data_IF_353180953605
#
_entry.id   IF_353180953605
#
_cell.length_a   1.000
_cell.length_b   1.000
_cell.length_c   1.000
_cell.angle_alpha   90.00
_cell.angle_beta   90.00
_cell.angle_gamma   90.00
#
_symmetry.space_group_name_H-M   'P 1'
#
loop_
_entity.id
_entity.type
_entity.pdbx_description
1 polymer ?
#
# COMPACT_ATOMS: atom_id res chain seq x y z
N UNK A 1 38.66 -10.46 4.11
CA UNK A 1 37.12 -10.88 3.65
C UNK A 1 36.65 -11.51 2.31
N UNK A 2 36.03 -12.25 2.27
CA UNK A 2 35.82 -12.87 0.97
C UNK A 2 34.79 -11.98 0.33
N UNK A 3 34.96 -11.22 -1.05
CA UNK A 3 33.66 -11.36 -1.73
C UNK A 3 33.35 -12.10 -2.80
N UNK A 4 32.20 -12.34 -2.86
CA UNK A 4 31.81 -13.23 -3.95
C UNK A 4 31.48 -12.87 -5.36
N UNK A 5 32.84 -12.43 -6.06
CA UNK A 5 32.59 -12.03 -7.03
C UNK A 5 33.82 -12.69 -7.26
N UNK A 6 34.45 -12.55 -9.32
CA UNK A 6 35.84 -12.99 -9.78
C UNK A 6 36.18 -11.50 -10.43
N UNK A 7 37.25 -11.72 -10.82
CA UNK A 7 37.93 -10.35 -11.47
C UNK A 7 37.32 -10.19 -12.86
N UNK A 8 36.59 -10.92 -13.45
CA UNK A 8 35.46 -10.37 -15.08
C UNK A 8 34.91 -9.23 -14.19
N UNK A 9 33.88 -10.05 -13.42
CA UNK A 9 32.47 -9.34 -12.86
C UNK A 9 33.03 -7.90 -11.81
N UNK A 10 34.12 -8.19 -11.23
CA UNK A 10 35.32 -7.10 -10.95
C UNK A 10 35.40 -5.88 -11.63
N UNK A 11 35.69 -5.97 -12.95
CA UNK A 11 35.71 -5.24 -13.82
C UNK A 11 34.90 -4.68 -14.48
N UNK A 12 34.10 -5.67 -14.20
CA UNK A 12 32.51 -5.72 -15.18
C UNK A 12 33.24 -5.95 -16.98
N UNK A 13 34.19 -6.66 -17.21
CA UNK A 13 34.22 -7.32 -18.40
C UNK A 13 33.52 -8.74 -18.90
N UNK A 14 33.49 -9.18 -20.17
CA UNK A 14 33.26 -10.49 -20.24
C UNK A 14 34.58 -11.56 -20.10
N UNK A 15 34.23 -12.96 -19.72
CA UNK A 15 35.44 -13.45 -20.12
C UNK A 15 36.24 -13.96 -21.10
N UNK A 16 35.62 -13.39 -22.36
CA UNK A 16 36.02 -13.55 -23.37
C UNK A 16 36.85 -11.96 -23.70
N UNK A 17 36.94 -11.02 -22.79
CA UNK A 17 37.57 -9.30 -23.24
C UNK A 17 39.01 -9.86 -23.77
N UNK A 18 39.43 -8.89 -24.12
CA UNK A 18 40.88 -8.63 -24.93
C UNK A 18 41.50 -8.07 -23.98
N UNK A 19 42.81 -7.63 -23.70
CA UNK A 19 43.37 -7.05 -23.00
C UNK A 19 43.42 -5.79 -23.25
N UNK A 20 43.07 -4.80 -24.69
CA UNK A 20 42.78 -3.66 -24.42
C UNK A 20 41.56 -3.35 -24.35
N UNK A 21 40.40 -4.37 -24.08
CA UNK A 21 39.09 -3.87 -23.53
C UNK A 21 39.26 -3.75 -21.78
N UNK A 22 40.38 -4.99 -21.36
CA UNK A 22 40.32 -4.48 -20.09
C UNK A 22 40.94 -3.32 -19.36
N UNK A 23 42.18 -3.00 -20.43
CA UNK A 23 42.72 -1.64 -19.68
C UNK A 23 41.86 -0.63 -19.82
N UNK A 24 41.42 -0.53 -21.03
CA UNK A 24 40.19 0.90 -21.55
C UNK A 24 39.11 0.56 -20.29
N UNK A 25 38.50 -0.44 -20.28
CA UNK A 25 37.55 -0.49 -18.82
C UNK A 25 38.27 -0.09 -17.52
N UNK A 26 39.60 -0.48 -17.35
CA UNK A 26 39.77 0.10 -16.18
C UNK A 26 40.19 1.58 -15.94
N UNK A 27 40.74 2.11 -16.82
CA UNK A 27 40.87 3.52 -17.42
C UNK A 27 39.30 4.48 -17.03
N UNK A 28 38.33 3.92 -17.70
CA UNK A 28 36.70 4.33 -17.53
C UNK A 28 36.31 4.00 -16.41
N UNK A 29 36.48 3.47 -15.61
CA UNK A 29 36.22 3.44 -14.28
C UNK A 29 37.10 3.75 -13.00
N UNK A 30 38.82 4.28 -13.27
CA UNK A 30 39.23 4.85 -12.58
C UNK A 30 38.98 6.40 -12.73
N UNK A 31 38.37 6.56 -14.20
CA UNK A 31 37.76 8.59 -14.34
C UNK A 31 36.44 8.35 -13.72
N UNK A 32 36.00 7.54 -13.33
CA UNK A 32 34.49 7.88 -12.90
C UNK A 32 34.46 7.31 -11.58
N UNK A 33 34.82 7.47 -10.76
CA UNK A 33 34.34 7.09 -9.07
C UNK A 33 32.77 7.36 -9.08
N UNK A 34 32.55 6.40 -8.09
CA UNK A 34 31.18 6.60 -7.41
C UNK A 34 30.93 7.93 -6.89
N UNK A 35 29.60 8.40 -7.15
CA UNK A 35 29.43 9.38 -6.29
C UNK A 35 28.35 9.22 -5.36
N UNK A 36 28.95 9.77 -4.06
CA UNK A 36 28.58 9.68 -2.94
C UNK A 36 29.36 10.57 -1.63
N UNK A 37 30.18 10.88 -2.19
CA UNK A 37 31.11 11.29 -1.28
C UNK A 37 31.86 10.46 -0.24
N UNK A 38 32.91 9.53 -0.68
CA UNK A 38 33.28 8.60 0.20
C UNK A 38 35.09 9.27 -0.05
N UNK A 39 35.75 9.20 1.08
CA UNK A 39 37.02 9.43 1.37
C UNK A 39 38.06 8.77 0.37
N UNK A 40 39.00 10.07 0.20
CA UNK A 40 40.04 9.50 -1.30
C UNK A 40 40.56 8.14 -0.66
N UNK A 41 40.65 7.77 0.60
CA UNK A 41 41.44 6.28 1.17
C UNK A 41 40.63 5.20 0.46
N UNK A 42 38.98 5.12 0.59
CA UNK A 42 37.86 4.48 0.63
C UNK A 42 38.33 4.43 -1.36
N UNK A 43 38.47 5.29 -2.16
CA UNK A 43 38.47 5.64 -3.47
C UNK A 43 39.79 5.08 -3.78
N UNK A 44 40.75 5.09 -3.34
CA UNK A 44 42.17 4.54 -3.55
C UNK A 44 42.42 2.97 -2.88
N UNK A 45 42.14 2.48 -2.09
CA UNK A 45 41.84 0.98 -2.15
C UNK A 45 40.78 0.65 -2.78
N UNK A 46 39.66 1.41 -3.83
CA UNK A 46 38.61 0.50 -5.08
C UNK A 46 39.94 0.44 -5.89
N UNK A 47 40.57 1.39 -6.23
CA UNK A 47 41.79 1.28 -7.64
C UNK A 47 42.59 0.71 -7.41
N UNK A 48 43.00 -0.16 -6.28
CA UNK A 48 43.89 -0.84 -5.95
C UNK A 48 43.85 -2.11 -6.51
N UNK A 49 42.35 -2.72 -6.03
CA UNK A 49 41.80 -3.83 -6.51
C UNK A 49 41.22 -4.12 -7.72
N UNK A 50 40.96 -2.68 -8.58
CA UNK A 50 40.71 -3.06 -9.91
C UNK A 50 42.00 -3.26 -11.09
N UNK A 51 43.00 -2.29 -10.65
CA UNK A 51 44.46 -2.65 -11.01
C UNK A 51 44.69 -4.20 -10.69
N UNK A 52 45.13 -4.30 -9.44
CA UNK A 52 45.09 -5.73 -9.32
C UNK A 52 44.67 -6.80 -10.12
N UNK A 53 43.06 -6.70 -10.62
CA UNK A 53 42.26 -7.58 -11.66
C UNK A 53 42.51 -6.94 -12.54
N UNK A 54 42.82 -5.66 -13.02
CA UNK A 54 43.53 -5.89 -14.64
C UNK A 54 44.84 -6.41 -14.94
N UNK A 55 45.51 -6.39 -14.00
CA UNK A 55 47.37 -6.94 -13.95
C UNK A 55 47.06 -8.50 -13.97
N UNK A 56 46.13 -9.02 -13.35
CA UNK A 56 46.01 -10.56 -13.34
C UNK A 56 45.25 -10.94 -14.82
N UNK A 57 44.21 -10.13 -15.61
CA UNK A 57 43.75 -10.96 -16.58
C UNK A 57 44.26 -10.09 -17.85
N UNK A 58 45.45 -9.44 -17.53
CA UNK A 58 46.35 -8.50 -18.69
C UNK A 58 47.67 -9.86 -18.72
N UNK A 59 47.94 -10.78 -17.91
CA UNK A 59 48.88 -11.36 -17.98
C UNK A 59 48.12 -12.90 -18.81
N UNK A 60 48.63 -13.63 -19.76
CA UNK A 60 48.05 -14.60 -20.14
C UNK A 60 47.78 -15.57 -19.49
N UNK A 61 49.39 -16.42 -18.57
CA UNK A 61 49.85 -17.20 -17.83
C UNK A 61 48.79 -17.16 -16.86
N UNK A 62 49.01 -16.00 -15.89
CA UNK A 62 48.13 -15.82 -14.60
C UNK A 62 46.30 -15.95 -15.03
N UNK A 63 46.07 -15.82 -15.97
CA UNK A 63 44.43 -15.61 -16.62
C UNK A 63 44.02 -16.91 -17.26
N UNK A 64 44.81 -17.64 -17.81
CA UNK A 64 44.74 -19.34 -17.99
C UNK A 64 44.32 -19.92 -16.67
N UNK A 65 45.61 -19.67 -15.67
CA UNK A 65 45.51 -20.71 -14.57
C UNK A 65 44.12 -19.96 -13.31
N UNK A 66 43.78 -18.34 -13.82
CA UNK A 66 42.49 -18.76 -13.02
C UNK A 66 41.31 -18.84 -13.88
N UNK A 67 41.07 -19.00 -15.25
CA UNK A 67 40.23 -19.52 -16.10
C UNK A 67 39.74 -20.56 -15.64
N UNK A 68 41.17 -21.25 -15.70
CA UNK A 68 41.03 -23.08 -15.27
C UNK A 68 40.36 -23.09 -13.91
N UNK A 69 40.61 -22.49 -13.11
CA UNK A 69 40.06 -22.55 -11.43
C UNK A 69 38.46 -22.17 -11.60
N UNK A 70 38.36 -21.24 -12.19
CA UNK A 70 36.85 -20.73 -12.68
C UNK A 70 35.80 -21.84 -13.44
N UNK A 71 36.90 -22.65 -14.26
CA UNK A 71 36.24 -24.00 -14.32
C UNK A 71 35.95 -24.73 -13.67
N UNK A 72 36.97 -25.31 -12.61
CA UNK A 72 36.77 -26.49 -11.52
C UNK A 72 35.80 -25.94 -10.44
N UNK A 73 35.66 -24.39 -10.24
CA UNK A 73 34.43 -24.12 -9.48
C UNK A 73 33.42 -24.62 -9.63
N UNK A 74 32.91 -23.87 -11.05
CA UNK A 74 31.46 -24.18 -11.90
C UNK A 74 31.11 -25.86 -12.33
N UNK A 75 32.03 -26.98 -12.10
CA UNK A 75 31.94 -27.87 -12.04
C UNK A 75 31.98 -28.80 -10.67
N UNK A 76 32.09 -27.99 -9.73
CA UNK A 76 31.38 -28.76 -8.20
C UNK A 76 30.26 -28.14 -7.70
N UNK A 77 29.46 -27.41 -8.56
CA UNK A 77 28.54 -27.02 -8.31
C UNK A 77 27.52 -25.59 -8.59
N UNK A 78 26.44 -25.65 -8.94
CA UNK A 78 25.78 -23.97 -9.37
C UNK A 78 25.59 -23.14 -8.34
N UNK A 79 25.83 -23.43 -7.10
CA UNK A 79 25.95 -22.37 -5.54
C UNK A 79 27.49 -22.34 -5.56
N UNK A 80 28.49 -22.74 -5.83
CA UNK A 80 29.87 -22.66 -5.72
C UNK A 80 30.87 -21.53 -6.48
N UNK A 81 30.19 -19.61 -5.70
CA UNK A 81 30.96 -19.03 -6.59
C UNK A 81 32.14 -18.55 -6.19
N UNK A 82 32.75 -18.01 -6.91
CA UNK A 82 34.28 -17.87 -6.95
C UNK A 82 34.19 -16.43 -5.72
N UNK A 83 35.24 -16.83 -4.99
CA UNK A 83 35.42 -15.96 -3.79
C UNK A 83 36.70 -15.51 -3.89
N UNK A 84 36.61 -13.71 -3.82
CA UNK A 84 37.85 -13.38 -3.97
C UNK A 84 38.46 -12.35 -2.63
N UNK A 85 39.59 -13.23 -1.89
CA UNK A 85 40.17 -12.48 -0.73
C UNK A 85 40.76 -10.80 -1.13
N UNK A 86 40.19 -10.34 -0.36
CA UNK A 86 40.48 -8.78 0.11
C UNK A 86 41.35 -8.67 1.79
N UNK A 87 42.20 -8.01 1.70
CA UNK A 87 42.71 -7.77 3.22
C UNK A 87 41.44 -6.98 3.67
N UNK A 88 41.54 -6.45 4.68
CA UNK A 88 40.85 -6.19 5.70
C UNK A 88 41.28 -4.52 5.99
N UNK A 89 42.42 -4.39 5.23
CA UNK A 89 42.54 -2.63 5.07
C UNK A 89 41.92 -1.95 3.75
N UNK A 90 41.71 -2.95 3.15
CA UNK A 90 40.65 -2.82 1.57
C UNK A 90 39.48 -2.92 1.56
N UNK A 91 38.84 -3.38 2.40
CA UNK A 91 36.95 -3.88 2.48
C UNK A 91 36.34 -3.02 2.07
N UNK A 92 36.32 -1.52 3.06
CA UNK A 92 35.37 -0.72 2.52
C UNK A 92 35.24 -0.57 0.47
N UNK A 93 36.81 -0.31 0.09
CA UNK A 93 37.18 -0.76 -1.68
C UNK A 93 36.42 -2.10 -2.13
N UNK A 94 36.53 -3.13 -2.01
CA UNK A 94 35.84 -4.00 -1.68
C UNK A 94 34.07 -4.20 -1.60
N UNK A 95 33.54 -3.56 -1.14
CA UNK A 95 32.47 -3.67 -0.57
C UNK A 95 31.74 -2.75 -1.88
N UNK A 96 32.71 -1.49 -1.60
CA UNK A 96 31.91 -0.50 -2.63
C UNK A 96 32.22 -1.30 -4.50
N UNK A 97 33.05 -1.77 -4.91
CA UNK A 97 32.77 -2.71 -6.13
C UNK A 97 31.87 -3.71 -6.26
N UNK A 98 31.64 -4.37 -4.64
CA UNK A 98 30.26 -5.46 -4.88
C UNK A 98 28.71 -4.71 -5.03
N UNK A 99 28.82 -3.60 -4.62
CA UNK A 99 27.69 -2.46 -4.68
C UNK A 99 27.87 -2.16 -6.46
N UNK A 100 28.79 -1.87 -7.23
CA UNK A 100 29.14 -1.46 -8.54
C UNK A 100 28.65 -2.55 -9.24
N UNK A 101 28.82 -3.88 -8.79
CA UNK A 101 28.60 -5.37 -9.68
C UNK A 101 27.31 -5.89 -9.73
N UNK A 102 26.13 -4.86 -9.11
CA UNK A 102 24.80 -5.18 -8.77
C UNK A 102 24.70 -6.15 -8.05
N UNK A 103 25.19 -6.07 -6.48
CA UNK A 103 25.36 -7.28 -5.07
C UNK A 103 24.88 -5.89 -4.66
N UNK A 104 23.84 -5.13 -4.36
CA UNK A 104 23.69 -4.47 -3.40
C UNK A 104 23.12 -4.72 -2.23
N UNK A 105 22.83 -5.68 -1.93
CA UNK A 105 22.08 -6.47 -1.01
C UNK A 105 23.46 -6.79 -0.04
N UNK A 106 24.07 -7.62 -0.48
CA UNK A 106 25.32 -8.30 -0.36
C UNK A 106 26.59 -7.48 0.54
N UNK A 107 26.61 -6.25 -0.35
CA UNK A 107 27.39 -4.91 -0.11
C UNK A 107 26.98 -4.25 1.47
N UNK A 108 25.44 -4.17 1.38
CA UNK A 108 24.43 -3.69 2.53
C UNK A 108 24.73 -4.89 3.48
N UNK A 109 24.47 -5.82 3.22
CA UNK A 109 25.48 -6.92 4.65
C UNK A 109 26.49 -6.80 4.99
N UNK A 110 27.57 -6.76 4.37
CA UNK A 110 29.06 -6.69 4.45
C UNK A 110 29.22 -5.04 5.42
N UNK A 111 28.87 -4.62 4.76
CA UNK A 111 28.84 -3.03 5.28
C UNK A 111 28.11 -3.00 6.65
N UNK A 112 27.25 -3.41 6.89
CA UNK A 112 26.05 -3.58 8.43
C UNK A 112 27.11 -4.47 9.15
N UNK A 113 28.04 -5.48 8.88
CA UNK A 113 28.48 -6.67 9.72
C UNK A 113 29.52 -5.51 9.89
N UNK A 114 30.53 -4.89 9.21
CA UNK A 114 31.77 -4.04 9.30
C UNK A 114 31.43 -2.91 10.28
N UNK A 115 30.43 -2.96 10.73
CA UNK A 115 29.80 -1.56 11.43
C UNK A 115 29.49 -2.10 13.00
N UNK A 116 29.23 -3.72 12.74
CA UNK A 116 28.94 -4.35 14.43
C UNK A 116 30.33 -4.90 15.03
N UNK A 117 30.82 -4.35 16.48
CA UNK A 117 31.48 -5.44 17.68
C UNK A 117 31.64 -6.51 17.21
N UNK A 118 33.21 -6.98 17.32
CA UNK A 118 34.23 -6.63 17.35
C UNK A 118 34.72 -5.97 16.26
N UNK A 119 34.55 -5.52 15.21
CA UNK A 119 34.86 -5.44 13.68
C UNK A 119 34.59 -3.94 13.52
N UNK A 120 33.72 -3.47 14.29
CA UNK A 120 33.67 -2.00 14.22
C UNK A 120 34.30 -0.88 14.36
N UNK A 121 34.62 0.22 13.40
CA UNK A 121 35.69 0.90 13.32
C UNK A 121 35.76 2.07 14.31
N UNK A 122 36.50 2.73 14.69
CA UNK A 122 36.79 3.68 16.20
C UNK A 122 35.83 4.83 15.67
N UNK A 123 35.06 5.20 16.64
CA UNK A 123 33.42 6.24 16.73
C UNK A 123 34.60 7.51 15.73
N UNK A 124 33.78 8.46 14.59
CA UNK A 124 34.09 9.31 13.84
C UNK A 124 35.47 9.00 13.11
N UNK A 125 35.52 7.39 12.85
CA UNK A 125 36.99 7.40 11.79
C UNK A 125 36.25 7.84 10.49
N UNK A 126 37.11 7.93 9.60
CA UNK A 126 37.06 8.00 7.59
C UNK A 126 35.95 6.68 7.68
N UNK A 127 36.83 5.28 8.06
CA UNK A 127 36.00 3.85 7.83
C UNK A 127 34.74 4.00 8.58
N UNK A 128 34.67 4.21 9.06
CA UNK A 128 33.06 4.20 10.02
C UNK A 128 32.33 5.40 8.76
N UNK A 129 32.52 6.50 8.86
CA UNK A 129 31.46 7.13 7.76
C UNK A 129 31.41 6.76 6.31
N UNK A 130 32.57 6.15 5.53
CA UNK A 130 32.83 5.63 4.76
C UNK A 130 31.77 4.17 4.79
N UNK A 131 31.69 3.44 5.38
CA UNK A 131 30.91 1.93 6.08
C UNK A 131 29.33 2.91 5.69
N UNK A 132 29.25 3.77 6.90
CA UNK A 132 28.24 3.96 6.87
C UNK A 132 27.28 4.77 5.30
N UNK A 133 27.97 5.56 4.28
CA UNK A 133 27.39 5.70 3.29
C UNK A 133 27.19 4.89 2.97
N UNK A 134 28.22 3.48 2.65
CA UNK A 134 28.15 2.88 1.77
C UNK A 134 26.82 1.96 2.14
N UNK A 135 26.75 2.02 3.42
CA UNK A 135 25.49 1.28 3.86
C UNK A 135 23.83 1.75 3.32
N UNK A 136 23.88 3.20 3.37
CA UNK A 136 23.00 3.69 3.46
C UNK A 136 22.86 4.02 1.52
N UNK A 137 23.88 4.03 0.62
CA UNK A 137 23.49 3.78 -0.59
C UNK A 137 22.83 2.02 -1.01
N UNK A 138 23.81 1.70 -0.34
CA UNK A 138 23.41 0.03 -0.41
C UNK A 138 21.85 -0.69 -0.59
N UNK A 139 21.37 -0.22 1.06
CA UNK A 139 20.35 -0.36 1.04
C UNK A 139 19.30 0.38 -0.02
N UNK A 140 19.40 1.74 0.06
CA UNK A 140 18.72 2.41 -1.53
C UNK A 140 18.54 1.28 -2.56
N UNK A 141 19.58 1.00 -3.10
CA UNK A 141 19.80 0.45 -4.52
C UNK A 141 18.89 -1.04 -4.29
N UNK A 142 19.45 -1.76 -2.99
CA UNK A 142 18.71 -3.16 -2.84
C UNK A 142 17.54 -3.16 -2.63
N UNK A 143 16.78 -2.24 -2.22
CA UNK A 143 15.64 -1.79 -2.05
C UNK A 143 14.90 -0.99 -3.23
N UNK A 144 15.28 -0.55 -4.00
CA UNK A 144 14.72 -0.48 -5.35
C UNK A 144 15.34 -1.53 -6.40
N UNK A 145 15.77 -2.62 -6.21
CA UNK A 145 15.51 -3.79 -7.04
C UNK A 145 14.77 -4.73 -6.16
N UNK A 146 14.61 -4.93 -5.23
CA UNK A 146 13.72 -5.89 -4.45
C UNK A 146 12.47 -5.44 -4.89
N UNK A 147 12.23 -3.67 -5.01
CA UNK A 147 11.02 -2.91 -5.51
C UNK A 147 10.59 -3.80 -6.92
N UNK A 148 11.28 -3.63 -7.78
CA UNK A 148 11.35 -3.78 -9.65
C UNK A 148 10.73 -5.20 -9.26
N UNK A 149 11.26 -6.29 -8.70
CA UNK A 149 11.11 -7.54 -8.61
C UNK A 149 9.86 -7.97 -7.94
N UNK A 150 9.10 -6.80 -7.84
CA UNK A 150 7.91 -6.90 -6.41
C UNK A 150 7.82 -7.73 -5.46
N UNK A 151 8.72 -7.46 -4.08
CA UNK A 151 9.26 -7.96 -3.16
C UNK A 151 9.13 -7.11 -2.42
N UNK A 152 7.81 -6.18 -2.24
CA UNK A 152 7.90 -5.36 -1.47
C UNK A 152 8.03 -5.23 0.13
N UNK A 153 7.53 -7.05 0.55
CA UNK A 153 7.90 -6.77 2.06
C UNK A 153 9.82 -7.07 2.48
N UNK A 154 10.16 -7.66 1.38
CA UNK A 154 11.73 -7.71 1.57
C UNK A 154 12.42 -6.12 1.01
N UNK A 155 11.78 -5.44 0.39
CA UNK A 155 12.06 -4.23 0.31
C UNK A 155 11.99 -3.03 1.06
N UNK A 156 10.60 -3.33 1.92
CA UNK A 156 10.52 -2.41 3.26
C UNK A 156 11.59 -2.57 4.19
N UNK A 157 12.15 -4.13 4.32
CA UNK A 157 12.85 -4.86 5.14
C UNK A 157 14.36 -4.03 4.98
N UNK A 158 14.63 -4.30 3.99
CA UNK A 158 15.92 -3.33 3.76
C UNK A 158 16.10 -1.92 3.78
N UNK A 159 15.07 -1.64 3.93
CA UNK A 159 15.14 -0.02 3.90
C UNK A 159 15.17 0.40 5.80
N UNK A 160 14.15 -0.20 5.96
CA UNK A 160 13.99 -0.32 7.11
C UNK A 160 15.21 -0.68 8.06
N UNK A 161 16.20 -1.84 7.97
CA UNK A 161 17.72 -1.90 8.49
C UNK A 161 18.44 -1.37 8.25
N UNK A 162 18.43 -0.33 7.14
CA UNK A 162 19.63 0.74 6.31
C UNK A 162 19.22 2.05 7.54
N UNK A 163 17.49 2.67 7.63
CA UNK A 163 17.67 3.70 8.50
C UNK A 163 17.32 3.29 10.07
N UNK A 164 17.66 2.07 10.91
CA UNK A 164 17.85 1.69 11.65
C UNK A 164 19.21 1.92 11.66
N UNK A 165 20.32 1.29 10.97
CA UNK A 165 21.71 1.26 11.58
C UNK A 165 22.06 2.69 11.35
N UNK A 166 21.51 3.81 10.80
CA UNK A 166 21.46 5.24 10.59
C UNK A 166 21.82 5.66 11.76
N UNK A 167 20.30 5.49 11.80
CA UNK A 167 20.20 6.01 13.53
C UNK A 167 21.20 6.07 14.48
N UNK A 168 21.45 4.82 14.90
CA UNK A 168 22.51 3.79 15.56
C UNK A 168 23.56 4.39 15.69
N UNK A 169 24.10 4.87 13.88
CA UNK A 169 25.49 5.79 13.80
C UNK A 169 25.34 6.86 14.27
N UNK A 170 24.32 7.85 14.19
CA UNK A 170 23.58 8.81 13.99
C UNK A 170 24.63 10.26 12.71
N UNK A 171 24.95 9.63 11.73
CA UNK A 171 25.39 9.90 10.67
C UNK A 171 24.63 9.79 9.21
N UNK A 172 24.92 10.64 8.37
CA UNK A 172 24.48 10.54 7.48
C UNK A 172 22.93 10.64 7.32
N UNK A 173 22.35 11.70 7.53
CA UNK A 173 21.04 12.12 7.75
C UNK A 173 20.21 12.82 6.88
N UNK A 174 20.55 12.82 5.46
CA UNK A 174 20.00 13.36 4.67
C UNK A 174 20.02 11.66 3.93
N UNK A 175 21.20 10.99 3.93
CA UNK A 175 20.86 9.51 3.63
C UNK A 175 19.55 9.08 3.87
N UNK A 176 19.85 9.06 5.55
CA UNK A 176 18.05 8.39 6.17
C UNK A 176 17.41 9.16 5.73
N UNK A 177 17.09 10.21 5.76
CA UNK A 177 15.70 10.84 4.97
C UNK A 177 15.05 10.26 3.51
N UNK A 178 16.42 9.86 2.65
CA UNK A 178 15.76 9.37 1.62
C UNK A 178 15.39 8.24 1.59
N UNK A 179 15.81 6.91 2.39
CA UNK A 179 15.07 5.91 2.81
C UNK A 179 14.15 5.68 3.40
N UNK A 180 13.63 6.94 4.60
CA UNK A 180 12.37 7.33 4.58
C UNK A 180 11.63 7.48 3.96
N UNK A 181 11.65 8.41 3.07
CA UNK A 181 10.76 8.65 2.14
C UNK A 181 10.89 7.33 1.04
N UNK A 182 11.69 6.58 0.51
CA UNK A 182 11.62 5.48 -0.15
C UNK A 182 10.58 4.56 0.25
N UNK A 183 10.66 4.75 1.57
CA UNK A 183 9.73 3.01 2.38
C UNK A 183 8.42 3.88 2.82
N UNK A 184 8.18 5.31 2.33
CA UNK A 184 7.36 5.56 2.81
C UNK A 184 6.18 5.59 1.18
N UNK A 185 7.04 5.72 0.21
CA UNK A 185 6.64 5.65 -1.07
C UNK A 185 6.45 4.13 -1.48
N UNK A 186 6.75 3.51 -0.70
CA UNK A 186 6.39 1.64 -0.70
C UNK A 186 5.17 1.51 -0.12
N UNK A 187 4.71 2.09 0.60
CA UNK A 187 3.67 1.66 1.53
C UNK A 187 2.16 1.04 1.22
N UNK A 188 1.71 1.90 -0.12
CA UNK A 188 0.42 1.71 -1.15
C UNK A 188 0.76 0.36 -1.35
N UNK A 189 1.74 0.19 -2.23
CA UNK A 189 2.01 -1.20 -2.73
C UNK A 189 2.53 -2.33 -1.83
N UNK A 190 2.78 -1.78 -0.66
CA UNK A 190 2.90 -3.37 0.25
C UNK A 190 1.29 -3.52 0.88
N UNK A 191 0.15 -2.45 1.03
CA UNK A 191 -1.18 -2.67 1.77
C UNK A 191 -1.58 -3.47 0.50
N UNK A 192 -1.60 -3.09 -0.74
CA UNK A 192 -2.40 -3.69 -1.86
C UNK A 192 -1.88 -5.28 -2.13
N UNK A 193 -0.65 -5.38 -1.74
CA UNK A 193 0.05 -6.89 -2.29
C UNK A 193 -0.53 -7.85 -0.77
N UNK A 194 -0.35 -7.66 0.53
CA UNK A 194 -0.60 -7.92 1.69
C UNK A 194 -2.20 -8.13 1.77
N UNK A 195 -3.37 -7.36 1.54
CA UNK A 195 -4.87 -7.21 1.45
C UNK A 195 -5.26 -8.01 0.56
N UNK A 196 -4.94 -7.79 -0.94
CA UNK A 196 -4.93 -8.89 -2.37
C UNK A 196 -4.92 -10.19 -1.89
N UNK A 197 -3.93 -10.62 -0.86
CA UNK A 197 -3.68 -12.18 -0.52
C UNK A 197 -5.18 -12.78 -0.41
N UNK A 198 -4.80 -14.45 -0.60
CA UNK A 198 -5.82 -14.99 -0.48
C UNK A 198 -6.52 -14.82 1.25
N UNK A 199 -7.48 -15.37 1.84
CA UNK A 199 -8.61 -14.91 3.09
C UNK A 199 -8.27 -15.82 3.85
N UNK A 200 -7.70 -16.70 3.43
CA UNK A 200 -6.96 -18.07 4.47
C UNK A 200 -5.70 -17.60 5.03
N UNK A 201 -4.99 -16.49 4.40
CA UNK A 201 -3.74 -15.98 4.90
C UNK A 201 -3.54 -15.00 6.26
N UNK A 202 -4.53 -14.90 6.98
CA UNK A 202 -5.12 -14.15 8.20
C UNK A 202 -4.05 -12.92 8.79
N UNK A 203 -3.20 -13.65 8.78
CA UNK A 203 -2.08 -12.81 9.32
C UNK A 203 -1.03 -11.99 8.50
N UNK A 204 -1.11 -12.22 7.21
CA UNK A 204 -0.59 -11.25 6.34
C UNK A 204 -1.60 -10.07 5.71
N UNK A 205 -2.89 -10.60 5.93
CA UNK A 205 -4.42 -9.55 5.57
C UNK A 205 -4.26 -8.23 7.14
N UNK A 206 -4.23 -9.15 7.90
CA UNK A 206 -4.37 -8.00 8.93
C UNK A 206 -2.95 -6.84 9.48
N UNK A 207 -1.98 -7.65 8.79
CA UNK A 207 -1.04 -6.37 8.75
C UNK A 207 -1.06 -5.70 7.93
N UNK A 208 -1.15 -6.33 6.37
CA UNK A 208 -1.62 -5.19 5.77
C UNK A 208 -3.17 -3.85 5.86
N UNK A 209 -4.09 -4.61 7.17
CA UNK A 209 -4.95 -3.13 7.45
C UNK A 209 -4.29 -2.52 8.58
N UNK A 210 -3.02 -2.64 9.44
CA UNK A 210 -2.50 -2.21 10.55
C UNK A 210 -1.68 -1.00 9.20
N UNK A 211 -1.10 -1.52 8.19
CA UNK A 211 -0.17 -0.28 7.45
C UNK A 211 -1.38 0.44 6.72
N UNK A 212 -2.82 -0.45 6.46
CA UNK A 212 -3.55 1.04 5.48
C UNK A 212 -3.95 2.24 7.04
N UNK A 213 -4.36 1.53 7.93
CA UNK A 213 -4.90 2.24 9.34
C UNK A 213 -3.16 3.44 9.14
N UNK A 214 -2.27 2.64 9.89
CA UNK A 214 -1.12 3.86 9.50
C UNK A 214 -1.11 4.79 8.27
N UNK A 215 -1.37 4.31 6.95
CA UNK A 215 -1.25 5.85 6.23
C UNK A 215 -2.48 6.66 6.08
N UNK A 216 -3.77 6.08 6.59
CA UNK A 216 -4.99 6.62 6.74
C UNK A 216 -4.73 7.65 7.94
N UNK A 217 -3.88 7.41 9.00
CA UNK A 217 -3.68 8.46 10.03
C UNK A 217 -2.40 9.44 9.86
N UNK A 218 -1.43 8.89 9.01
CA UNK A 218 -0.11 9.64 8.76
C UNK A 218 -1.00 10.92 7.86
N UNK A 219 -2.06 10.87 7.16
CA UNK A 219 -2.67 11.69 6.00
C UNK A 219 -3.71 12.33 7.31
N UNK A 220 -4.18 12.18 7.95
CA UNK A 220 -4.88 13.18 8.87
C UNK A 220 -6.60 12.57 8.81
N UNK A 221 -6.63 11.45 8.72
CA UNK A 221 -7.81 10.44 8.42
C UNK A 221 -8.33 10.18 6.79
N UNK A 222 -9.02 9.80 6.79
CA UNK A 222 -9.95 9.93 4.93
C UNK A 222 -10.04 11.14 4.43
N UNK A 223 -10.20 11.79 4.92
CA UNK A 223 -10.76 13.23 4.43
C UNK A 223 -9.34 14.19 4.67
N UNK A 224 -8.53 13.67 4.95
CA UNK A 224 -7.12 14.32 5.33
C UNK A 224 -5.96 14.71 3.95
N UNK A 225 -5.08 15.73 3.81
CA UNK A 225 -4.19 15.78 2.84
C UNK A 225 -3.04 16.00 3.36
N UNK A 226 -2.56 16.22 4.81
CA UNK A 226 -1.34 15.98 5.43
C UNK A 226 -0.19 15.45 4.61
N UNK A 227 -0.20 14.33 3.78
CA UNK A 227 0.86 13.51 3.15
C UNK A 227 0.90 14.05 1.68
N UNK A 228 1.90 15.03 1.58
CA UNK A 228 2.36 15.75 0.60
C UNK A 228 2.96 14.56 -0.74
N UNK A 229 3.20 13.63 -0.47
CA UNK A 229 4.25 12.33 -1.10
C UNK A 229 2.64 11.56 -1.48
N UNK A 230 0.96 11.69 -1.09
CA UNK A 230 0.52 10.86 -1.43
C UNK A 230 -0.63 11.56 -1.72
N UNK A 231 -0.92 12.52 -2.30
CA UNK A 231 -2.16 13.76 -2.63
C UNK A 231 -3.69 13.25 -2.92
N UNK A 232 -4.39 13.99 -2.55
CA UNK A 232 -5.37 13.55 -2.28
C UNK A 232 -6.16 12.13 -3.32
N UNK A 233 -6.01 12.54 -4.91
CA UNK A 233 -7.09 11.99 -5.78
C UNK A 233 -5.96 10.58 -6.28
N UNK A 234 -4.68 10.85 -5.78
CA UNK A 234 -3.95 9.56 -6.07
C UNK A 234 -4.70 8.08 -4.77
N UNK A 235 -4.76 9.11 -3.36
CA UNK A 235 -4.97 8.32 -2.54
C UNK A 235 -6.71 7.78 -2.97
N UNK A 236 -7.50 8.31 -3.02
CA UNK A 236 -9.25 7.82 -3.50
C UNK A 236 -9.13 7.25 -4.66
N UNK A 237 -8.07 7.32 -5.74
CA UNK A 237 -7.86 6.26 -6.08
C UNK A 237 -7.38 4.66 -5.83
N UNK A 238 -6.27 4.93 -5.05
CA UNK A 238 -5.64 3.78 -4.34
C UNK A 238 -6.82 3.29 -3.06
N UNK A 239 -7.73 4.10 -2.81
CA UNK A 239 -8.69 3.54 -1.85
C UNK A 239 -10.37 3.09 -2.18
N UNK A 240 -10.43 3.07 -3.19
CA UNK A 240 -11.56 2.71 -4.43
C UNK A 240 -10.78 1.14 -4.96
N UNK A 241 -9.55 1.23 -4.96
CA UNK A 241 -8.99 -0.69 -5.36
C UNK A 241 -8.92 -1.42 -4.13
N UNK A 242 -8.45 -0.57 -2.94
CA UNK A 242 -8.15 -1.79 -2.29
C UNK A 242 -9.64 -2.01 -1.53
N UNK A 243 -10.32 -1.52 -1.13
CA UNK A 243 -11.73 -1.51 -0.74
C UNK A 243 -12.63 -2.81 -1.49
N UNK A 244 -12.36 -3.05 -2.60
CA UNK A 244 -12.76 -4.29 -3.35
C UNK A 244 -12.12 -6.00 -2.86
N UNK A 245 -11.10 -5.57 -2.36
CA UNK A 245 -9.99 -6.73 -1.36
C UNK A 245 -10.15 -6.85 -0.06
N UNK A 246 -10.90 -5.93 0.30
CA UNK A 246 -11.63 -6.15 1.50
C UNK A 246 -12.63 -7.17 2.01
N UNK A 247 -12.99 -7.86 3.04
CA UNK A 247 -13.98 -8.05 3.07
C UNK A 247 -15.31 -6.98 4.01
N UNK A 248 -16.73 -7.34 3.65
CA UNK A 248 -17.58 -6.51 4.48
C UNK A 248 -17.22 -6.21 6.27
N UNK A 249 -16.90 -7.29 6.70
CA UNK A 249 -16.49 -7.11 8.28
C UNK A 249 -15.15 -6.20 7.80
N UNK A 250 -14.09 -6.61 7.39
CA UNK A 250 -13.24 -5.51 7.50
C UNK A 250 -12.98 -3.99 7.07
N UNK A 251 -13.94 -4.33 6.23
CA UNK A 251 -14.67 -2.17 6.22
C UNK A 251 -15.35 -1.86 7.10
N UNK A 252 -16.51 -2.70 8.11
CA UNK A 252 -17.16 -1.98 8.81
C UNK A 252 -15.96 -1.89 9.99
N UNK A 253 -15.20 -3.02 10.47
CA UNK A 253 -14.18 -2.49 11.51
C UNK A 253 -13.27 -1.22 11.77
N UNK A 254 -12.60 -0.74 10.09
CA UNK A 254 -11.97 0.28 9.82
C UNK A 254 -12.74 1.64 9.94
N UNK A 255 -14.19 1.55 9.22
CA UNK A 255 -14.26 2.60 9.15
C UNK A 255 -15.40 2.93 10.35
N UNK A 256 -15.43 1.90 11.31
CA UNK A 256 -16.19 2.09 12.89
C UNK A 256 -14.82 2.88 13.83
N UNK A 257 -13.94 2.37 13.56
CA UNK A 257 -13.25 3.04 14.30
C UNK A 257 -12.59 4.52 13.58
N UNK A 258 -11.93 4.62 12.06
CA UNK A 258 -11.85 5.92 11.68
C UNK A 258 -13.25 6.65 12.14
N UNK A 259 -14.21 6.94 12.06
CA UNK A 259 -15.52 7.08 12.28
C UNK A 259 -15.50 7.72 13.53
N UNK A 260 -14.61 7.20 14.83
CA UNK A 260 -15.21 7.14 16.25
C UNK A 260 -13.60 8.80 16.30
N UNK A 261 -12.84 8.59 15.47
CA UNK A 261 -11.75 9.64 15.24
C UNK A 261 -11.91 10.62 14.57
N UNK A 262 -13.31 11.01 14.16
CA UNK A 262 -13.79 12.32 13.61
C UNK A 262 -13.99 12.34 12.15
N UNK A 263 -14.07 10.97 11.37
CA UNK A 263 -14.10 11.12 9.77
C UNK A 263 -15.43 10.93 9.63
N UNK A 264 -16.16 12.16 8.86
CA UNK A 264 -17.33 12.08 8.41
C UNK A 264 -17.32 11.18 7.24
N UNK A 265 -16.62 10.79 6.05
CA UNK A 265 -16.84 9.65 5.16
C UNK A 265 -16.48 8.65 5.84
N UNK A 266 -15.80 8.13 6.76
CA UNK A 266 -15.47 6.81 7.64
C UNK A 266 -17.38 6.52 8.17
N UNK A 267 -17.77 7.41 8.80
CA UNK A 267 -18.70 7.26 9.32
C UNK A 267 -20.31 6.93 8.46
N UNK A 268 -20.37 7.93 6.98
CA UNK A 268 -20.91 7.45 6.02
C UNK A 268 -20.39 6.32 5.33
N UNK A 269 -19.32 5.90 5.15
CA UNK A 269 -19.01 4.43 4.53
C UNK A 269 -19.39 2.84 5.45
N UNK A 270 -19.30 3.41 6.61
CA UNK A 270 -19.63 2.81 7.57
C UNK A 270 -21.29 2.12 7.77
N UNK A 271 -22.03 3.54 7.78
CA UNK A 271 -23.66 2.70 7.50
C UNK A 271 -23.60 2.42 6.05
N UNK A 272 -23.01 2.03 5.21
CA UNK A 272 -23.44 1.44 3.46
C UNK A 272 -22.40 -0.08 3.96
N UNK A 273 -21.56 -0.54 4.48
CA UNK A 273 -20.84 -1.69 5.03
C UNK A 273 -21.63 -2.45 5.81
N UNK A 274 -22.82 -2.26 7.03
CA UNK A 274 -23.51 -1.85 7.49
C UNK A 274 -24.75 -2.41 6.77
N UNK A 275 -25.35 -2.02 6.17
CA UNK A 275 -26.18 -2.18 5.49
C UNK A 275 -26.31 -3.09 4.22
N UNK A 276 -24.86 -3.27 3.55
CA UNK A 276 -24.59 -4.03 2.60
C UNK A 276 -24.64 -5.70 3.58
N UNK A 277 -23.63 -5.51 4.89
CA UNK A 277 -23.68 -6.85 5.72
C UNK A 277 -25.45 -7.52 6.07
N UNK A 278 -26.40 -6.04 7.16
CA UNK A 278 -27.51 -6.46 6.96
C UNK A 278 -27.96 -6.87 5.81
N UNK A 279 -28.22 -6.96 5.16
CA UNK A 279 -28.56 -7.11 3.63
C UNK A 279 -28.53 -8.59 3.45
N UNK A 280 -27.28 -8.49 3.15
CA UNK A 280 -26.75 -9.52 2.95
C UNK A 280 -26.81 -11.17 3.76
N UNK A 281 -27.17 -10.98 4.92
CA UNK A 281 -27.14 -11.57 6.10
C UNK A 281 -28.39 -11.79 6.40
N UNK A 282 -29.27 -10.79 5.77
CA UNK A 282 -30.83 -10.92 6.65
C UNK A 282 -30.75 -10.55 8.26
N UNK A 283 -29.55 -9.77 8.39
CA UNK A 283 -29.55 -8.77 9.85
C UNK A 283 -30.26 -7.26 9.60
N UNK A 284 -31.58 -7.46 10.23
CA UNK A 284 -31.99 -6.08 10.10
C UNK A 284 -31.70 -5.02 11.02
N UNK A 285 -30.90 -5.76 12.31
CA UNK A 285 -30.46 -5.13 13.70
C UNK A 285 -28.82 -4.31 12.75
N UNK A 286 -28.44 -4.52 11.78
CA UNK A 286 -26.93 -3.96 11.30
C UNK A 286 -27.67 -2.84 10.69
N UNK A 287 -28.83 -2.87 9.82
CA UNK A 287 -29.82 -2.21 9.05
C UNK A 287 -30.16 -0.60 9.80
N UNK A 288 -30.49 -1.01 11.35
CA UNK A 288 -30.85 0.23 12.23
C UNK A 288 -29.57 0.43 12.22
N UNK A 289 -28.62 0.15 12.92
CA UNK A 289 -27.03 0.55 13.55
C UNK A 289 -26.88 1.55 12.21
N UNK A 290 -27.18 1.57 10.72
CA UNK A 290 -26.23 2.45 9.46
C UNK A 290 -27.37 3.32 10.08
N UNK A 291 -28.57 3.19 10.18
CA UNK A 291 -29.25 4.32 9.81
C UNK A 291 -29.26 5.46 11.22
N UNK A 292 -29.02 4.79 12.42
CA UNK A 292 -28.61 5.86 13.99
C UNK A 292 -27.57 6.52 13.43
N UNK A 293 -26.80 5.99 12.56
CA UNK A 293 -25.18 6.65 12.11
C UNK A 293 -25.60 7.85 11.22
N UNK A 294 -26.36 7.55 9.90
CA UNK A 294 -26.96 8.63 8.76
C UNK A 294 -27.65 9.68 9.81
N UNK A 295 -28.60 9.32 10.72
CA UNK A 295 -29.03 10.30 11.73
C UNK A 295 -28.75 11.03 12.10
N UNK A 296 -27.73 11.05 12.75
CA UNK A 296 -26.71 11.72 13.35
C UNK A 296 -25.88 12.96 12.41
N UNK A 297 -25.79 12.55 11.23
CA UNK A 297 -25.09 13.06 9.67
C UNK A 297 -25.88 14.26 9.00
N UNK A 298 -27.90 13.89 9.88
CA UNK A 298 -29.01 14.81 8.83
C UNK A 298 -28.38 15.77 8.39
N UNK A 299 -27.25 16.58 8.20
CA UNK A 299 -26.70 17.48 7.81
C UNK A 299 -26.19 17.77 6.76
N UNK A 300 -25.61 16.64 6.19
CA UNK A 300 -24.98 16.33 5.20
C UNK A 300 -25.59 16.06 4.10
N UNK A 301 -27.50 15.96 4.19
CA UNK A 301 -28.20 15.91 2.81
C UNK A 301 -28.18 14.21 2.33
N UNK A 302 -28.09 13.23 3.56
CA UNK A 302 -28.22 11.45 3.32
C UNK A 302 -29.58 11.00 3.61
N UNK A 303 -31.36 11.97 3.20
CA UNK A 303 -32.32 11.50 3.62
C UNK A 303 -32.82 10.72 2.69
N UNK A 304 -32.22 10.79 1.14
CA UNK A 304 -32.38 9.50 0.63
C UNK A 304 -31.67 8.35 0.51
N UNK A 305 -30.50 8.13 0.93
CA UNK A 305 -29.74 6.78 1.48
C UNK A 305 -30.85 6.57 2.83
N UNK A 306 -31.19 7.45 3.79
CA UNK A 306 -32.48 6.83 5.31
C UNK A 306 -33.87 6.55 4.70
N UNK A 307 -34.77 7.03 3.69
CA UNK A 307 -35.62 6.68 2.89
C UNK A 307 -35.18 5.05 2.72
N UNK A 308 -34.39 4.52 2.03
CA UNK A 308 -34.17 3.58 1.75
C UNK A 308 -33.60 2.32 2.98
N UNK A 309 -33.31 3.01 4.37
CA UNK A 309 -32.87 2.32 5.03
C UNK A 309 -34.44 2.19 6.21
N UNK A 310 -35.04 2.92 5.94
CA UNK A 310 -36.04 2.97 6.90
C UNK A 310 -37.10 1.87 5.88
N UNK A 311 -37.17 2.04 4.46
CA UNK A 311 -37.83 0.78 4.06
C UNK A 311 -37.69 -0.78 3.80
N UNK A 312 -36.17 -0.58 3.94
CA UNK A 312 -35.44 -1.97 4.47
C UNK A 312 -35.82 -2.38 6.19
N UNK A 313 -36.08 -1.65 6.91
CA UNK A 313 -36.76 -1.54 8.55
C UNK A 313 -38.55 -1.79 8.13
N UNK A 314 -38.84 -1.75 7.34
CA UNK A 314 -40.04 -2.10 7.19
C UNK A 314 -41.10 -0.51 7.88
N UNK A 315 -40.52 0.48 7.53
CA UNK A 315 -40.91 1.69 7.97
C UNK A 315 -40.85 2.86 7.35
N UNK A 316 -42.46 2.43 6.36
CA UNK A 316 -43.11 2.83 4.71
C UNK A 316 -43.37 4.01 5.06
N UNK A 317 -44.13 4.63 6.17
CA UNK A 317 -44.26 6.16 6.42
C UNK A 317 -42.93 7.42 6.62
N UNK A 318 -41.93 6.66 7.42
CA UNK A 318 -40.61 7.42 7.48
C UNK A 318 -39.99 7.39 6.41
N UNK A 319 -39.86 6.19 5.24
CA UNK A 319 -39.36 6.14 4.01
C UNK A 319 -39.84 6.88 3.25
N UNK A 320 -40.90 7.43 3.60
CA UNK A 320 -41.63 8.02 2.19
C UNK A 320 -41.29 9.76 2.25
N UNK A 321 -41.56 10.06 3.69
CA UNK A 321 -41.29 11.55 4.27
C UNK A 321 -39.44 11.50 3.98
N UNK A 322 -38.54 10.82 4.54
CA UNK A 322 -37.37 11.16 3.97
C UNK A 322 -36.84 11.11 2.61
N UNK A 323 -37.97 10.25 1.77
CA UNK A 323 -37.28 9.84 0.15
C UNK A 323 -38.06 11.61 -0.56
N UNK A 324 -39.10 12.21 0.12
CA UNK A 324 -39.58 13.22 -0.40
C UNK A 324 -38.99 14.44 0.04
N UNK A 325 -37.96 14.50 0.81
CA UNK A 325 -37.24 14.94 1.62
C UNK A 325 -35.61 15.48 0.87
N UNK A 326 -35.36 14.05 0.69
CA UNK A 326 -34.00 13.87 0.36
C UNK A 326 -33.87 14.02 -1.30
N UNK A 327 -34.78 13.62 -2.04
CA UNK A 327 -34.72 13.68 -3.69
C UNK A 327 -35.31 14.88 -4.07
N UNK A 328 -34.37 15.25 -5.61
CA UNK A 328 -34.76 16.43 -6.38
C UNK A 328 -35.79 16.12 -6.93
N UNK A 329 -36.25 16.69 -8.22
CA UNK A 329 -36.71 17.06 -8.98
C UNK A 329 -37.11 15.65 -10.03
N UNK A 330 -35.87 15.44 -10.52
CA UNK A 330 -35.62 14.55 -11.19
C UNK A 330 -35.89 13.23 -10.99
N UNK A 331 -35.17 12.72 -10.19
CA UNK A 331 -35.49 11.50 -9.11
C UNK A 331 -36.93 11.48 -8.44
N UNK A 332 -37.72 12.53 -8.27
CA UNK A 332 -39.20 12.44 -8.06
C UNK A 332 -39.90 11.93 -9.26
N UNK A 333 -39.65 12.30 -10.57
CA UNK A 333 -40.15 12.30 -11.99
C UNK A 333 -39.83 10.59 -12.59
N UNK A 334 -38.32 10.25 -11.83
CA UNK A 334 -37.76 9.21 -12.31
C UNK A 334 -39.16 8.00 -11.31
N UNK A 335 -39.38 7.92 -10.42
CA UNK A 335 -39.38 7.30 -9.48
C UNK A 335 -41.30 7.42 -9.78
N UNK A 336 -42.17 7.97 -10.22
CA UNK A 336 -43.50 8.56 -10.22
C UNK A 336 -43.09 7.46 -11.73
N UNK A 337 -42.62 7.72 -12.88
CA UNK A 337 -42.87 6.81 -13.94
C UNK A 337 -42.48 4.98 -13.97
N UNK A 338 -42.28 5.01 -12.45
CA UNK A 338 -41.73 3.24 -12.10
C UNK A 338 -42.79 2.62 -11.81
N UNK A 339 -43.99 3.26 -11.59
CA UNK A 339 -45.23 2.98 -10.89
C UNK A 339 -46.28 4.05 -10.19
N UNK A 340 -47.69 3.95 -10.01
CA UNK A 340 -48.79 4.86 -9.59
C UNK A 340 -48.49 4.87 -8.40
N UNK A 341 -47.99 3.70 -7.48
CA UNK A 341 -47.97 3.64 -6.14
C UNK A 341 -46.25 4.58 -5.90
N UNK A 342 -46.47 5.41 -5.08
CA UNK A 342 -45.28 5.93 -4.06
C UNK A 342 -44.23 5.31 -3.76
N UNK A 343 -44.57 3.83 -2.79
CA UNK A 343 -43.92 2.99 -2.86
C UNK A 343 -43.02 2.21 -3.40
N UNK A 344 -43.95 1.70 -4.47
CA UNK A 344 -43.46 1.02 -5.80
C UNK A 344 -42.23 1.28 -6.35
N UNK A 345 -42.08 2.97 -6.99
CA UNK A 345 -41.07 4.23 -6.87
C UNK A 345 -39.76 4.07 -5.68
N UNK A 346 -39.99 3.94 -4.95
CA UNK A 346 -38.79 3.98 -3.91
C UNK A 346 -38.68 2.35 -3.64
N UNK A 347 -39.39 1.44 -3.73
CA UNK A 347 -38.74 -0.23 -3.75
C UNK A 347 -37.81 -0.10 -5.16
N UNK A 348 -37.87 0.16 -6.17
CA UNK A 348 -36.96 0.13 -7.45
C UNK A 348 -35.75 1.35 -7.30
N UNK A 349 -35.90 2.49 -6.57
CA UNK A 349 -35.09 2.97 -6.45
C UNK A 349 -33.86 2.49 -5.23
N UNK A 350 -34.43 1.85 -3.88
CA UNK A 350 -34.12 1.20 -3.12
C UNK A 350 -32.88 0.02 -4.05
N UNK A 351 -33.91 -1.06 -4.91
CA UNK A 351 -33.17 -1.92 -5.07
C UNK A 351 -32.31 -1.40 -6.48
N UNK A 352 -32.03 0.31 -7.00
CA UNK A 352 -30.90 0.34 -7.88
C UNK A 352 -29.87 0.88 -7.07
N UNK A 353 -30.10 1.53 -5.86
CA UNK A 353 -28.94 1.68 -4.98
C UNK A 353 -28.04 0.96 -4.53
N UNK A 354 -28.80 -0.32 -3.87
CA UNK A 354 -28.58 -1.63 -3.50
C UNK A 354 -27.49 -2.13 -4.18
N UNK A 355 -28.06 -1.80 -5.33
CA UNK A 355 -27.24 -2.99 -6.63
C UNK A 355 -25.89 -1.92 -6.73
N UNK A 356 -26.18 -0.78 -6.86
CA UNK A 356 -24.99 0.17 -7.85
C UNK A 356 -23.93 0.40 -6.74
N UNK A 357 -24.08 0.92 -5.30
CA UNK A 357 -23.53 1.72 -4.17
C UNK A 357 -23.53 1.04 -3.41
N UNK A 358 -24.40 0.48 -2.67
CA UNK A 358 -24.37 -0.46 -1.14
C UNK A 358 -23.45 -2.17 -1.33
N UNK A 359 -23.79 -2.66 -2.63
CA UNK A 359 -23.34 -4.10 -2.24
C UNK A 359 -22.19 -4.01 -3.37
N UNK A 360 -21.65 -3.72 -4.55
CA UNK A 360 -19.87 -3.49 -4.64
C UNK A 360 -19.39 -3.23 -3.78
N UNK A 361 -17.79 -3.70 -3.95
CA UNK A 361 -16.78 -3.29 -3.33
C UNK A 361 -16.52 -4.11 -2.27
N UNK A 362 -17.20 -5.64 -1.91
CA UNK A 362 -16.60 -6.21 -0.83
C UNK A 362 -16.18 -7.94 -1.53
N UNK A 363 -14.83 -8.04 -0.88
CA UNK A 363 -14.22 -9.34 -1.30
C UNK A 363 -15.32 -10.58 -1.25
N UNK A 364 -16.09 -10.47 -0.16
CA UNK A 364 -16.83 -11.78 0.07
C UNK A 364 -18.24 -11.54 0.47
N UNK A 365 -18.94 -10.84 -0.29
CA UNK A 365 -20.20 -10.25 -1.04
C UNK A 365 -20.82 -10.46 -1.82
N UNK A 366 -21.04 -11.20 -2.42
CA UNK A 366 -21.92 -11.45 -3.60
C UNK A 366 -23.95 -11.50 -3.07
N UNK A 367 -24.49 -10.83 -3.55
CA UNK A 367 -26.16 -10.63 -3.03
C UNK A 367 -26.61 -10.07 -4.14
N UNK A 368 -27.82 -10.41 -4.84
CA UNK A 368 -28.69 -9.69 -5.67
C UNK A 368 -29.43 -8.94 -4.83
N UNK A 369 -30.22 -7.62 -5.53
CA UNK A 369 -31.03 -6.75 -4.61
C UNK A 369 -32.17 -7.11 -4.49
N UNK A 370 -32.27 -8.18 -4.14
CA UNK A 370 -33.89 -8.54 -4.42
C UNK A 370 -35.30 -8.57 -3.09
N UNK A 371 -35.29 -7.50 -2.96
CA UNK A 371 -36.07 -6.98 -1.80
C UNK A 371 -37.30 -8.09 -1.61
N UNK A 372 -38.17 -8.86 -2.61
CA UNK A 372 -39.07 -9.94 -1.97
C UNK A 372 -38.45 -10.89 -1.22
N UNK A 373 -37.43 -11.28 -1.85
CA UNK A 373 -36.73 -12.37 -0.82
C UNK A 373 -36.03 -12.01 0.50
N UNK A 374 -35.72 -10.48 0.45
CA UNK A 374 -35.26 -9.67 1.94
C UNK A 374 -36.32 -10.14 2.98
N UNK A 375 -37.61 -9.69 2.37
CA UNK A 375 -38.89 -8.98 3.16
C UNK A 375 -39.67 -10.79 3.62
N UNK A 376 -39.17 -11.87 3.15
CA UNK A 376 -39.71 -13.30 3.09
C UNK A 376 -38.86 -13.77 4.45
N UNK A 377 -37.57 -13.24 4.75
CA UNK A 377 -37.11 -13.76 5.14
C UNK A 377 -37.66 -13.53 6.72
N UNK A 378 -37.75 -14.96 7.74
CA UNK A 378 -37.93 -15.44 8.87
C UNK A 378 -37.75 -13.91 9.91
N UNK A 379 -36.06 -14.21 9.70
CA UNK A 379 -35.29 -13.18 11.00
C UNK A 379 -35.94 -11.59 10.50
N UNK A 380 -35.72 -11.21 9.47
CA UNK A 380 -36.40 -9.86 9.18
C UNK A 380 -37.51 -9.59 9.49
N UNK A 381 -38.67 -10.45 9.50
CA UNK A 381 -40.32 -10.62 9.37
C UNK A 381 -40.35 -10.11 11.19
N UNK A 382 -39.95 -10.79 11.66
CA UNK A 382 -39.82 -10.92 13.27
C UNK A 382 -39.54 -10.00 14.07
N UNK A 383 -37.88 -9.44 12.96
CA UNK A 383 -37.59 -8.20 13.37
C UNK A 383 -38.47 -6.49 13.50
N UNK A 384 -38.97 -6.64 11.94
CA UNK A 384 -40.04 -5.29 11.59
C UNK A 384 -41.52 -5.73 12.70
N UNK A 385 -41.71 -6.84 12.91
CA UNK A 385 -43.49 -6.68 13.95
C UNK A 385 -42.80 -6.58 15.09
N UNK A 386 -41.47 -7.10 15.94
CA UNK A 386 -41.02 -6.74 17.12
C UNK A 386 -40.87 -4.71 17.18
N UNK A 387 -40.09 -4.32 16.47
CA UNK A 387 -39.82 -3.17 16.16
C UNK A 387 -41.28 -1.99 15.98
N UNK A 388 -42.31 -2.48 15.52
CA UNK A 388 -43.93 -2.24 15.33
C UNK A 388 -44.29 -1.65 16.78
N UNK A 389 -44.27 -3.62 17.53
CA UNK A 389 -44.99 -3.34 18.84
C UNK A 389 -44.27 -2.63 19.69
N UNK A 390 -42.81 -2.21 19.73
CA UNK A 390 -42.05 -1.75 20.64
C UNK A 390 -42.60 -0.16 20.35
N UNK A 391 -42.90 0.26 19.07
CA UNK A 391 -42.98 1.75 18.58
C UNK A 391 -44.58 2.09 19.07
N UNK A 392 -44.96 0.85 19.29
CA UNK A 392 -46.74 1.36 19.67
C UNK A 392 -46.85 1.29 20.97
N UNK A 393 -46.09 0.88 21.56
CA UNK A 393 -46.32 0.40 23.31
C UNK A 393 -45.49 1.82 23.36
N UNK A 394 -44.56 2.67 22.87
CA UNK A 394 -44.16 3.95 23.19
C UNK A 394 -44.93 5.18 23.32
N UNK A 395 -46.02 5.10 22.28
CA UNK A 395 -46.75 6.36 21.78
C UNK A 395 -46.05 7.69 21.65
N UNK A 396 -45.22 7.38 20.62
CA UNK A 396 -44.71 8.15 20.11
C UNK A 396 -45.40 9.11 19.18
N UNK A 397 -45.78 10.36 19.74
CA UNK A 397 -46.10 11.34 18.99
C UNK A 397 -44.75 12.07 18.20
N UNK A 398 -44.53 12.59 17.10
CA UNK A 398 -43.93 13.04 16.19
C UNK A 398 -43.30 14.00 17.09
N UNK A 399 -41.55 14.15 17.39
CA UNK A 399 -40.64 15.07 17.50
C UNK A 399 -40.75 16.44 17.85
N UNK A 400 -39.51 16.06 19.05
CA UNK A 400 -39.85 17.73 19.72
C UNK A 400 -38.23 18.13 18.73
N UNK A 401 -37.40 19.43 18.71
CA UNK A 401 -36.33 19.69 18.09
C UNK A 401 -34.93 19.37 18.86
N UNK A 402 -34.15 18.75 18.59
CA UNK A 402 -32.55 18.93 19.19
C UNK A 402 -32.33 20.47 18.99
N UNK A 403 -31.83 21.09 19.39
CA UNK A 403 -31.02 22.12 19.92
C UNK A 403 -28.86 22.10 19.50
N UNK A 404 -28.70 22.18 18.33
CA UNK A 404 -27.53 23.22 17.51
C UNK A 404 -26.33 22.64 18.98
N UNK A 405 -25.63 21.73 17.64
CA UNK A 405 -24.32 21.37 17.94
C UNK A 405 -23.37 22.52 16.98
N UNK A 406 -22.05 22.30 17.19
CA UNK A 406 -20.99 23.60 16.43
C UNK A 406 -21.37 23.06 14.70
N UNK A 407 -20.67 23.49 14.20
CA UNK A 407 -20.84 22.96 12.47
C UNK A 407 -19.01 22.41 12.18
N UNK A 408 -18.91 21.62 12.07
CA UNK A 408 -17.62 20.96 11.62
C UNK A 408 -17.62 21.42 10.56
N UNK A 409 -16.87 21.69 8.95
CA UNK A 409 -16.94 21.69 7.96
C UNK A 409 -17.15 20.73 7.24
N UNK A 410 -18.35 20.87 6.65
CA UNK A 410 -19.11 19.46 5.88
C UNK A 410 -18.28 19.13 4.68
N UNK A 411 -17.74 17.99 4.19
CA UNK A 411 -17.15 17.19 2.81
C UNK A 411 -18.09 17.58 1.78
N UNK A 412 -17.66 18.31 0.60
CA UNK A 412 -18.37 18.36 -0.26
C UNK A 412 -18.92 16.44 -1.25
N UNK A 413 -20.41 16.94 -0.90
CA UNK A 413 -21.44 15.69 -1.84
C UNK A 413 -20.73 15.19 -2.48
N UNK A 414 -20.08 16.12 -3.63
CA UNK A 414 -19.45 15.14 -4.71
C UNK A 414 -18.00 14.74 -4.44
N UNK A 415 -17.42 14.76 -3.51
CA UNK A 415 -15.92 13.99 -2.67
C UNK A 415 -16.71 12.55 -2.29
N UNK A 416 -17.95 12.64 -1.43
CA UNK A 416 -18.35 11.04 -0.97
C UNK A 416 -18.63 10.50 -2.76
N UNK A 417 -19.88 10.86 -3.49
CA UNK A 417 -20.04 10.26 -4.47
C UNK A 417 -18.37 9.85 -5.24
N UNK A 418 -17.77 10.22 -5.38
CA UNK A 418 -16.51 10.44 -6.27
C UNK A 418 -15.85 8.67 -5.45
N UNK A 419 -15.71 8.73 -4.23
CA UNK A 419 -15.44 7.46 -3.59
C UNK A 419 -16.38 6.39 -3.94
N UNK A 420 -17.69 6.73 -3.81
CA UNK A 420 -18.31 5.28 -4.33
C UNK A 420 -18.44 4.70 -5.35
N UNK A 421 -17.97 6.06 -6.66
CA UNK A 421 -18.29 5.65 -7.80
C UNK A 421 -17.12 4.41 -8.20
N UNK A 422 -17.67 3.12 -9.09
CA UNK A 422 -17.38 1.80 -9.91
C UNK A 422 -16.37 2.62 -10.62
N UNK A 423 -14.77 2.37 -10.57
CA UNK A 423 -14.00 2.80 -11.68
C UNK A 423 -14.06 2.56 -13.00
N UNK A 424 -15.12 3.39 -13.45
CA UNK A 424 -15.58 3.66 -15.07
C UNK A 424 -14.48 4.54 -15.63
N UNK A 425 -13.58 4.16 -16.78
CA UNK A 425 -13.11 5.12 -17.50
C UNK A 425 -12.25 6.07 -17.33
N UNK A 426 -11.07 5.94 -17.39
CA UNK A 426 -10.62 6.83 -17.82
C UNK A 426 -8.65 6.32 -18.23
N UNK A 427 -7.84 5.80 -18.84
CA UNK A 427 -6.99 5.30 -18.59
C UNK A 427 -5.64 6.34 -19.48
N UNK A 428 -5.96 7.40 -19.96
CA UNK A 428 -5.35 8.67 -20.09
C UNK A 428 -4.61 9.47 -19.53
N UNK A 429 -4.86 10.06 -18.69
CA UNK A 429 -4.49 10.91 -16.99
C UNK A 429 -3.94 10.48 -15.73
N UNK A 430 -3.72 9.03 -15.64
CA UNK A 430 -2.70 8.74 -14.66
C UNK A 430 -1.43 8.78 -15.09
N UNK A 431 -0.89 9.34 -13.66
CA UNK A 431 0.42 8.94 -13.26
C UNK A 431 1.02 7.92 -13.34
N UNK A 432 2.40 7.60 -13.47
CA UNK A 432 3.32 6.44 -13.53
C UNK A 432 3.15 5.70 -12.70
N UNK A 433 2.52 5.87 -11.68
CA UNK A 433 2.34 5.10 -9.94
C UNK A 433 0.63 4.59 -10.32
N UNK A 434 -0.19 5.16 -10.64
CA UNK A 434 -1.95 5.06 -11.35
C UNK A 434 -1.68 3.70 -12.05
N UNK A 435 -0.64 4.09 -13.40
CA UNK A 435 -0.35 3.09 -14.18
C UNK A 435 -0.63 1.65 -13.75
N UNK A 436 0.85 1.27 -13.08
CA UNK A 436 1.51 0.74 -12.08
C UNK A 436 0.33 -0.72 -11.38
N UNK A 437 -0.59 0.77 -10.62
CA UNK A 437 -1.45 0.23 -9.70
C UNK A 437 -2.70 -0.42 -10.64
N UNK A 438 -2.92 -0.03 -11.74
CA UNK A 438 -4.09 -0.78 -12.71
C UNK A 438 -3.74 -1.90 -13.33
N UNK A 439 -2.50 -1.96 -13.63
CA UNK A 439 -1.85 -3.38 -13.96
C UNK A 439 -1.86 -4.28 -13.62
N UNK A 440 -0.96 -3.63 -12.45
CA UNK A 440 -1.31 -4.72 -10.65
C UNK A 440 -2.66 -5.53 -10.23
N UNK A 441 -3.54 -4.41 -10.43
CA UNK A 441 -5.12 -4.56 -9.89
C UNK A 441 -5.79 -5.94 -10.95
N UNK A 442 -5.46 -5.98 -12.79
CA UNK A 442 -5.76 -6.35 -13.60
C UNK A 442 -5.28 -7.36 -13.93
N UNK A 443 -4.06 -7.87 -13.17
CA UNK A 443 -3.29 -9.20 -12.65
C UNK A 443 -3.93 -9.93 -12.01
N UNK A 444 -3.99 -9.10 -10.30
CA UNK A 444 -5.01 -9.95 -9.42
C UNK A 444 -6.26 -10.54 -9.80
N UNK A 445 -6.52 -9.56 -10.35
CA UNK A 445 -8.23 -9.90 -10.96
C UNK A 445 -8.19 -11.38 -11.65
N UNK A 446 -7.03 -11.88 -12.52
CA UNK A 446 -7.07 -12.24 -13.80
C UNK A 446 -6.45 -13.93 -12.62
N UNK A 447 -6.07 -13.93 -11.77
CA UNK A 447 -5.73 -15.05 -11.01
C UNK A 447 -6.52 -15.54 -9.87
#
# INVERSE_FOLDING_TARGET
>A
MELPLDHFRLLGVSPVATEELVLRTLSQRLDRPPEGGFTTDALECRAELLRGSADLLCDSERREEYECLLTQLNAEGPDTLPALEVPSSQEVGGLILLMEAGQAAEAFEGARQALQPPQAPALGSNREADLSLLAAISAQKAGQERCRDRRFESAAQILHNGIQLLQRMGQQHEQRVRLESDLNALLPYRILDLISRDLAESGSREFGRDLLDQLVQRRGGLDGDQDPEFPQDSFQSFFQQIRGFLTVQEQIDLFLQWGENGSVTAEFLSAYALTASGFAQRKPERISSALERLQAMRDVGVDAEMACLHLLLGQTDEAAVCFERGSDAALKAWAKEQGSDPLAGLCVYCSDWLKRQVLPCYRDLEADPDLEAYFADRDVQAFIESSDRNRQRAGVSPSAPITSFEVLPTPDPSEIEEILEPLSSSAEDATPVCRLWQEQAQQAAAQ
#
